data_IF_548293630818
#
_entry.id   IF_548293630818
#
_cell.length_a   1.000
_cell.length_b   1.000
_cell.length_c   1.000
_cell.angle_alpha   90.00
_cell.angle_beta   90.00
_cell.angle_gamma   90.00
#
_symmetry.space_group_name_H-M   'P 1'
#
loop_
_entity.id
_entity.type
_entity.pdbx_description
1 polymer ?
#
# COMPACT_ATOMS: atom_id res chain seq x y z
N UNK A 1 2.34 -65.49 16.11
CA UNK A 1 1.56 -65.90 15.16
C UNK A 1 0.96 -64.14 14.31
N UNK A 2 1.16 -63.77 13.36
CA UNK A 2 1.32 -62.72 12.65
C UNK A 2 -0.30 -62.70 12.75
N UNK A 3 -0.92 -61.29 12.78
CA UNK A 3 -2.14 -60.96 11.94
C UNK A 3 -2.26 -59.71 11.78
N UNK A 4 -2.43 -59.22 10.67
CA UNK A 4 -2.47 -57.84 10.00
C UNK A 4 -4.27 -57.32 10.39
N UNK A 5 -4.26 -56.01 10.21
CA UNK A 5 -5.49 -55.58 10.01
C UNK A 5 -5.10 -53.86 8.99
N UNK A 6 -4.55 -53.75 8.03
CA UNK A 6 -4.68 -52.63 7.30
C UNK A 6 -6.03 -52.52 7.24
N UNK A 7 -6.07 -51.01 7.51
CA UNK A 7 -7.47 -50.09 7.18
C UNK A 7 -7.13 -49.03 6.55
N UNK A 8 -6.84 -49.59 5.15
CA UNK A 8 -7.36 -48.53 3.68
C UNK A 8 -8.25 -47.80 3.90
N UNK A 9 -8.42 -45.99 3.71
CA UNK A 9 -9.22 -45.50 2.75
C UNK A 9 -9.58 -44.27 3.32
N UNK A 10 -9.69 -43.24 2.24
CA UNK A 10 -9.86 -42.22 2.15
C UNK A 10 -9.25 -41.34 1.20
N UNK A 11 -9.52 -41.79 -0.37
CA UNK A 11 -9.14 -40.97 -1.44
C UNK A 11 -10.54 -40.32 -1.99
N UNK A 12 -10.52 -39.35 -1.14
CA UNK A 12 -11.62 -38.41 -2.66
C UNK A 12 -11.07 -36.90 -2.50
N UNK A 13 -10.81 -36.66 -3.69
CA UNK A 13 -11.01 -36.24 -4.94
C UNK A 13 -11.42 -34.75 -4.91
N UNK A 14 -11.15 -34.02 -6.02
CA UNK A 14 -11.10 -32.47 -6.25
C UNK A 14 -9.63 -31.75 -6.29
N UNK A 15 -8.92 -32.08 -7.45
CA UNK A 15 -8.51 -31.43 -8.95
C UNK A 15 -9.86 -30.22 -9.07
N UNK A 16 -9.30 -29.16 -8.68
CA UNK A 16 -10.20 -27.71 -9.50
C UNK A 16 -10.09 -26.88 -9.18
N UNK A 17 -8.76 -26.28 -9.01
CA UNK A 17 -8.65 -24.48 -8.99
C UNK A 17 -7.88 -23.96 -10.04
N UNK A 18 -7.80 -24.06 -11.08
CA UNK A 18 -7.40 -23.17 -12.32
C UNK A 18 -7.46 -21.77 -12.29
N UNK A 19 -6.88 -21.25 -11.71
CA UNK A 19 -6.93 -19.52 -11.42
C UNK A 19 -5.02 -18.94 -11.64
N UNK A 20 -4.40 -18.63 -12.85
CA UNK A 20 -4.72 -18.08 -13.21
C UNK A 20 -5.00 -16.52 -12.67
N UNK A 21 -4.08 -16.00 -11.75
CA UNK A 21 -3.00 -14.56 -12.18
C UNK A 21 -2.06 -14.29 -11.31
N UNK A 22 -1.44 -13.65 -11.80
CA UNK A 22 -0.44 -12.31 -11.26
C UNK A 22 0.37 -11.91 -9.94
N UNK A 23 1.32 -12.26 -9.64
CA UNK A 23 1.77 -11.18 -9.02
C UNK A 23 1.84 -10.68 -7.34
N UNK A 24 2.22 -12.05 -6.83
CA UNK A 24 1.77 -12.55 -5.06
C UNK A 24 3.31 -11.28 -4.76
N UNK A 25 3.59 -10.46 -5.03
CA UNK A 25 4.16 -9.53 -4.46
C UNK A 25 4.33 -9.43 -3.09
N UNK A 26 5.56 -9.75 -2.23
CA UNK A 26 5.46 -10.63 -0.84
C UNK A 26 4.55 -8.94 0.40
N UNK A 27 3.63 -9.19 0.01
CA UNK A 27 2.72 -8.37 1.32
C UNK A 27 2.73 -9.26 2.69
N UNK A 28 3.72 -8.57 3.05
CA UNK A 28 4.33 -8.99 4.75
C UNK A 28 3.03 -8.51 5.29
N UNK A 29 2.30 -9.05 6.44
CA UNK A 29 1.39 -8.68 7.50
C UNK A 29 0.82 -7.43 7.57
N UNK A 30 -0.08 -7.06 7.56
CA UNK A 30 -0.15 -5.08 7.48
C UNK A 30 0.05 -4.67 9.10
N UNK A 31 0.85 -4.52 9.22
CA UNK A 31 1.10 -4.39 10.33
C UNK A 31 0.67 -2.94 10.77
N UNK A 32 0.44 -2.18 12.48
CA UNK A 32 0.69 -0.99 12.44
C UNK A 32 1.57 -0.04 12.10
N UNK A 33 2.92 -0.49 12.39
CA UNK A 33 4.07 0.02 11.73
C UNK A 33 4.62 0.30 10.66
N UNK A 34 4.31 -0.61 9.81
CA UNK A 34 3.75 -0.38 7.73
C UNK A 34 2.74 0.49 7.28
N UNK A 35 1.58 0.75 8.22
CA UNK A 35 0.63 1.80 8.07
C UNK A 35 1.24 2.97 8.39
N UNK A 36 1.61 3.47 9.60
CA UNK A 36 2.19 4.41 9.94
C UNK A 36 3.47 4.69 8.50
N UNK A 37 4.44 4.03 8.40
CA UNK A 37 5.47 4.27 7.25
C UNK A 37 4.91 4.62 6.21
N UNK A 38 3.68 3.95 5.38
CA UNK A 38 3.21 4.61 4.26
C UNK A 38 2.72 5.75 4.44
N UNK A 39 1.74 6.47 5.73
CA UNK A 39 0.79 7.53 6.17
C UNK A 39 2.55 8.61 5.97
N UNK A 40 3.22 8.54 6.73
CA UNK A 40 4.53 9.25 6.69
C UNK A 40 5.03 9.54 5.40
N UNK A 41 5.02 8.59 4.40
CA UNK A 41 5.69 8.67 3.44
C UNK A 41 4.56 9.73 2.13
N UNK A 42 3.94 9.59 2.50
CA UNK A 42 2.62 9.89 2.00
C UNK A 42 2.32 11.36 2.13
N UNK A 43 2.71 11.79 3.72
CA UNK A 43 2.99 12.98 4.26
C UNK A 43 4.30 14.20 3.73
N UNK A 44 5.45 13.27 3.29
CA UNK A 44 6.69 13.53 2.51
C UNK A 44 6.72 14.00 1.08
N UNK A 45 5.95 13.05 0.33
CA UNK A 45 5.05 13.44 -1.19
C UNK A 45 4.60 14.54 -1.13
N UNK A 46 3.56 14.97 -0.42
CA UNK A 46 2.77 15.77 -0.30
C UNK A 46 3.89 17.29 -0.09
N UNK A 47 4.78 17.44 0.86
CA UNK A 47 5.47 18.53 1.45
C UNK A 47 6.47 18.11 0.11
N UNK A 48 6.94 17.21 -0.91
CA UNK A 48 7.65 17.31 -1.92
C UNK A 48 7.20 18.14 -2.95
N UNK A 49 5.77 17.99 -3.59
CA UNK A 49 5.18 18.51 -3.97
C UNK A 49 4.97 19.97 -4.29
N UNK A 50 4.77 20.40 -2.86
CA UNK A 50 5.18 21.78 -2.31
C UNK A 50 5.86 22.49 -2.71
N UNK A 51 7.32 21.97 -2.28
CA UNK A 51 7.98 22.77 -2.55
C UNK A 51 8.67 22.97 -4.34
N UNK A 52 8.25 21.83 -4.95
CA UNK A 52 8.34 22.18 -5.87
C UNK A 52 7.34 23.15 -6.70
N UNK A 53 6.45 23.29 -6.32
CA UNK A 53 5.28 24.23 -6.91
C UNK A 53 5.48 25.06 -6.33
N UNK A 54 6.35 25.76 -5.00
CA UNK A 54 7.15 27.35 -4.77
C UNK A 54 8.53 26.87 -5.56
N UNK A 55 9.27 26.11 -5.98
CA UNK A 55 10.32 26.61 -7.04
C UNK A 55 9.53 27.44 -8.16
N UNK A 56 8.79 27.06 -8.78
CA UNK A 56 7.91 27.71 -10.08
C UNK A 56 7.36 29.30 -9.75
N UNK A 57 7.58 29.49 -8.33
CA UNK A 57 6.68 30.69 -8.13
C UNK A 57 7.69 32.00 -8.38
N UNK A 58 7.63 32.97 -8.72
CA UNK A 58 8.52 33.98 -8.63
C UNK A 58 8.93 34.66 -7.52
N UNK A 59 7.77 34.83 -6.37
CA UNK A 59 7.47 35.17 -5.36
C UNK A 59 8.67 34.03 -4.14
N UNK A 60 9.11 33.29 -4.85
CA UNK A 60 10.25 32.79 -3.88
C UNK A 60 11.36 32.64 -4.66
N UNK A 61 11.50 33.51 -5.23
CA UNK A 61 13.11 33.86 -6.29
C UNK A 61 14.57 34.05 -5.03
N UNK A 62 13.98 35.00 -4.44
CA UNK A 62 15.14 35.08 -3.33
C UNK A 62 15.60 34.11 -2.66
N UNK A 63 14.79 32.84 -2.61
CA UNK A 63 14.71 31.88 -1.39
C UNK A 63 14.63 30.62 -1.88
N UNK A 64 15.12 30.44 -3.58
CA UNK A 64 15.25 29.58 -4.32
C UNK A 64 16.43 28.17 -3.92
N UNK A 65 17.35 28.62 -3.31
CA UNK A 65 18.53 27.72 -3.10
C UNK A 65 17.98 27.24 -1.37
N UNK A 66 17.50 28.12 -0.96
CA UNK A 66 16.86 27.12 0.77
C UNK A 66 15.85 26.08 -0.30
N UNK A 67 15.15 26.29 -0.87
CA UNK A 67 13.62 25.35 -1.11
C UNK A 67 14.78 24.65 -1.86
N UNK A 68 15.70 24.54 -2.70
CA UNK A 68 16.16 23.42 -3.43
C UNK A 68 16.80 22.46 -2.83
N UNK A 69 17.47 23.18 -1.76
CA UNK A 69 18.27 22.28 -0.24
C UNK A 69 17.19 21.61 0.35
N UNK A 70 16.17 21.92 0.56
CA UNK A 70 15.17 21.11 1.39
C UNK A 70 14.16 20.00 0.35
N UNK A 71 14.12 20.51 -0.73
CA UNK A 71 14.19 19.33 -1.38
C UNK A 71 14.78 18.31 -1.79
N UNK A 72 16.19 18.77 -2.11
CA UNK A 72 16.93 17.58 -1.81
C UNK A 72 16.83 16.70 -0.18
N UNK A 73 17.04 17.67 0.64
CA UNK A 73 16.86 16.74 2.12
C UNK A 73 15.74 15.94 2.27
N UNK A 74 14.08 16.29 1.38
CA UNK A 74 13.16 15.42 1.42
C UNK A 74 13.43 14.00 0.73
N UNK A 75 13.73 14.20 -0.85
CA UNK A 75 13.84 13.21 -1.23
C UNK A 75 15.12 12.52 -1.10
N UNK A 76 16.24 12.60 -0.25
CA UNK A 76 16.88 12.05 0.59
C UNK A 76 16.26 10.63 1.77
N UNK A 77 15.54 11.97 2.38
CA UNK A 77 14.82 11.17 3.67
C UNK A 77 13.74 10.16 2.98
N UNK A 78 13.45 10.57 2.09
CA UNK A 78 12.39 9.47 1.40
C UNK A 78 12.79 8.38 0.71
N UNK A 79 14.33 8.25 0.19
CA UNK A 79 14.56 7.43 -0.56
C UNK A 79 15.39 6.00 1.47
N UNK A 80 15.95 6.76 2.20
CA UNK A 80 16.01 6.17 3.39
C UNK A 80 14.93 5.31 3.59
N UNK A 81 13.72 6.04 3.76
CA UNK A 81 12.63 5.77 4.76
C UNK A 81 12.17 4.76 3.74
N UNK A 82 12.23 4.95 2.64
CA UNK A 82 11.70 3.48 1.43
C UNK A 82 12.44 2.33 1.87
N UNK A 83 14.14 2.56 2.12
CA UNK A 83 14.36 1.01 2.14
C UNK A 83 14.61 0.92 3.72
N UNK A 84 14.50 1.55 4.49
CA UNK A 84 14.80 1.24 6.13
C UNK A 84 12.76 -0.01 6.60
N UNK A 85 12.15 0.52 5.77
CA UNK A 85 10.58 -0.05 6.04
C UNK A 85 10.51 -1.07 4.54
N UNK A 86 10.94 -0.98 3.76
CA UNK A 86 10.94 -1.79 2.44
C UNK A 86 9.41 -1.86 1.72
N UNK A 87 9.24 -0.64 1.67
CA UNK A 87 7.88 0.18 1.10
C UNK A 87 8.20 -0.43 -0.36
N UNK A 88 7.17 -1.02 -1.10
CA UNK A 88 7.21 -1.38 -2.85
C UNK A 88 6.51 0.07 -3.43
N UNK A 89 6.78 -0.03 -4.09
CA UNK A 89 6.28 1.56 -5.13
C UNK A 89 5.03 1.50 -5.08
N UNK A 90 4.12 0.22 -5.41
CA UNK A 90 2.98 0.07 -5.51
C UNK A 90 1.79 0.11 -4.86
N UNK A 91 2.75 -0.07 -3.28
CA UNK A 91 1.65 0.30 -2.07
C UNK A 91 1.50 1.58 -1.67
N UNK A 92 2.38 2.70 -1.99
CA UNK A 92 2.05 3.51 -1.61
C UNK A 92 1.05 4.55 -2.73
N UNK A 93 0.86 3.53 -3.73
CA UNK A 93 -0.46 4.06 -5.04
C UNK A 93 -1.36 3.28 -4.39
N UNK A 94 -1.71 2.58 -4.10
CA UNK A 94 -2.72 1.62 -3.91
C UNK A 94 -3.80 2.01 -3.26
N UNK A 95 -3.40 2.78 -2.13
CA UNK A 95 -4.87 3.54 -1.25
C UNK A 95 -5.30 4.60 -1.55
N UNK A 96 -5.13 5.44 -3.09
CA UNK A 96 -5.68 6.38 -3.83
C UNK A 96 -7.09 5.42 -4.40
N UNK A 97 -7.27 4.19 -3.94
CA UNK A 97 -8.65 3.46 -4.72
C UNK A 97 -9.45 2.89 -3.40
N UNK A 98 -9.06 3.01 -1.94
CA UNK A 98 -9.83 2.38 -1.42
C UNK A 98 -10.90 3.03 -0.73
N UNK A 99 -11.07 4.54 -0.98
CA UNK A 99 -11.87 5.30 -0.21
C UNK A 99 -13.63 5.26 -0.58
N UNK A 100 -13.82 4.71 -2.30
CA UNK A 100 -14.96 4.64 -2.96
C UNK A 100 -15.88 3.54 -3.44
N UNK A 101 -16.01 2.17 -1.92
CA UNK A 101 -16.78 1.90 -1.94
C UNK A 101 -17.59 1.64 -0.74
N UNK A 102 -18.81 2.32 -1.07
CA UNK A 102 -20.56 1.83 -0.90
C UNK A 102 -20.87 2.00 0.54
N UNK A 103 -21.01 3.47 1.30
CA UNK A 103 -21.90 4.06 1.68
C UNK A 103 -23.62 3.56 1.11
N UNK A 104 -24.56 2.35 1.01
CA UNK A 104 -25.50 1.61 0.09
C UNK A 104 -26.35 2.07 2.10
N UNK A 105 -26.73 3.24 1.97
CA UNK A 105 -27.83 3.79 2.53
C UNK A 105 -28.63 2.71 2.82
N UNK A 106 -29.61 1.93 3.47
CA UNK A 106 -30.97 1.31 3.65
C UNK A 106 -31.91 1.98 3.46
N UNK A 107 -32.74 2.39 2.00
CA UNK A 107 -33.74 3.29 2.65
C UNK A 107 -34.57 2.06 2.95
N UNK A 108 -35.26 2.77 3.83
CA UNK A 108 -36.61 1.54 4.45
C UNK A 108 -37.70 2.44 3.65
N UNK A 109 -38.11 1.72 2.77
CA UNK A 109 -39.89 1.88 2.33
C UNK A 109 -40.78 1.86 2.62
N UNK A 110 -41.12 2.85 3.77
CA UNK A 110 -42.69 2.30 4.14
C UNK A 110 -43.91 1.99 2.79
N UNK A 111 -44.33 0.49 2.95
CA UNK A 111 -45.69 0.85 2.31
C UNK A 111 -46.72 -0.21 3.47
N UNK A 112 -47.43 1.13 3.19
CA UNK A 112 -48.74 1.30 3.57
C UNK A 112 -49.16 0.33 5.18
#
# INVERSE_FOLDING_TARGET
MRNEKFKKDGHHGSEYFKGKEHGSHHRGPKTFRRGRAISFLEMMNLKRSTIKEQLDKPEFQSINQILVGELKAIDMLINEFIQLFEIQENEAADKKETSNNGEKGMEMNETN
#
